data_IF_748674660111
#
_entry.id   IF_748674660111
#
_cell.length_a   1.000
_cell.length_b   1.000
_cell.length_c   1.000
_cell.angle_alpha   90.00
_cell.angle_beta   90.00
_cell.angle_gamma   90.00
#
_symmetry.space_group_name_H-M   'P 1'
#
loop_
_entity.id
_entity.type
_entity.pdbx_description
1 polymer ?
#
# COMPACT_ATOMS: atom_id res chain seq x y z
N UNK A 1 28.28 -35.31 5.25
CA UNK A 1 28.29 -33.94 5.58
C UNK A 1 27.34 -32.41 6.11
N UNK A 2 27.82 -32.63 7.77
CA UNK A 2 26.64 -31.43 8.05
C UNK A 2 27.19 -30.55 7.66
N UNK A 3 26.57 -29.18 6.96
CA UNK A 3 26.87 -27.96 7.27
C UNK A 3 25.81 -27.26 8.84
N UNK A 4 26.65 -27.21 9.95
CA UNK A 4 26.41 -26.32 10.90
C UNK A 4 26.48 -24.54 10.39
N UNK A 5 25.43 -23.92 10.31
CA UNK A 5 25.91 -22.52 10.54
C UNK A 5 26.45 -22.41 11.62
N UNK A 6 28.21 -21.55 12.22
CA UNK A 6 28.56 -20.82 13.37
C UNK A 6 27.57 -19.82 13.60
N UNK A 7 27.15 -19.86 14.71
CA UNK A 7 26.84 -18.54 15.48
C UNK A 7 26.33 -17.32 14.84
N UNK A 8 24.93 -16.86 15.67
CA UNK A 8 24.69 -15.77 15.68
C UNK A 8 24.42 -14.94 14.53
N UNK A 9 24.37 -15.09 13.57
CA UNK A 9 23.63 -14.61 12.61
C UNK A 9 22.80 -14.73 12.02
N UNK A 10 21.56 -14.09 11.99
CA UNK A 10 20.14 -14.06 11.48
C UNK A 10 20.13 -14.39 9.99
N UNK A 11 20.00 -15.69 9.66
CA UNK A 11 19.49 -15.73 8.29
C UNK A 11 18.12 -15.16 7.73
N UNK A 12 18.57 -13.96 6.90
CA UNK A 12 17.51 -12.96 6.16
C UNK A 12 17.54 -13.10 4.68
N UNK A 13 16.63 -13.88 4.08
CA UNK A 13 15.97 -13.93 2.78
C UNK A 13 16.21 -12.49 2.03
N UNK A 14 15.43 -11.68 2.51
CA UNK A 14 15.45 -10.41 2.09
C UNK A 14 16.71 -9.72 2.20
N UNK A 15 17.45 -10.29 2.85
CA UNK A 15 18.81 -9.35 2.47
C UNK A 15 19.98 -10.41 1.66
N UNK A 16 19.95 -11.41 1.74
CA UNK A 16 20.57 -12.57 0.89
C UNK A 16 20.25 -13.68 0.58
N UNK A 17 19.37 -13.61 -0.53
CA UNK A 17 18.80 -14.90 -1.21
C UNK A 17 19.95 -16.35 -0.99
N UNK A 18 21.15 -16.13 -0.97
CA UNK A 18 21.97 -17.07 -1.74
C UNK A 18 23.83 -16.72 -1.07
N UNK A 19 24.21 -18.16 -0.71
CA UNK A 19 25.30 -17.89 0.10
C UNK A 19 26.11 -18.92 -0.80
N UNK A 20 27.75 -18.28 -1.23
CA UNK A 20 28.47 -19.20 -2.01
C UNK A 20 29.56 -19.95 -0.92
N UNK A 21 29.81 -21.12 -0.84
CA UNK A 21 31.12 -22.09 0.08
C UNK A 21 31.96 -22.31 -0.78
N UNK A 22 33.12 -21.88 -0.89
CA UNK A 22 34.14 -22.46 -1.65
C UNK A 22 35.03 -23.14 -0.69
N UNK A 23 34.82 -24.85 -1.17
CA UNK A 23 35.16 -25.72 -0.34
C UNK A 23 36.43 -26.20 -0.75
N UNK A 24 37.68 -26.14 -0.07
CA UNK A 24 38.98 -26.74 -0.69
C UNK A 24 39.36 -28.09 0.69
N UNK A 25 39.47 -29.02 -0.65
CA UNK A 25 39.83 -30.12 0.24
C UNK A 25 41.90 -30.89 0.05
N UNK A 26 42.58 -31.09 1.25
CA UNK A 26 44.05 -30.93 0.93
C UNK A 26 44.24 -32.49 1.46
N UNK A 27 45.07 -32.94 0.76
CA UNK A 27 45.86 -34.46 1.00
C UNK A 27 47.02 -33.71 1.94
N UNK A 28 47.54 -35.18 2.10
CA UNK A 28 48.95 -34.94 3.34
C UNK A 28 49.99 -34.60 2.58
N UNK A 29 50.25 -34.76 1.25
CA UNK A 29 51.59 -35.01 0.23
C UNK A 29 51.14 -32.87 -0.52
N UNK A 30 49.95 -32.12 -0.07
CA UNK A 30 49.69 -31.03 -0.34
C UNK A 30 48.81 -30.64 -1.40
N UNK A 31 48.37 -31.39 -2.10
CA UNK A 31 47.28 -31.53 -3.52
C UNK A 31 46.08 -30.87 -2.94
N UNK A 32 45.78 -30.33 -3.69
CA UNK A 32 44.34 -30.06 -3.45
C UNK A 32 43.34 -29.51 -4.55
N UNK A 33 42.13 -29.25 -3.98
CA UNK A 33 40.52 -29.35 -5.01
C UNK A 33 39.83 -28.69 -4.17
N UNK A 34 39.09 -28.47 -5.29
CA UNK A 34 38.07 -27.17 -4.49
C UNK A 34 36.98 -26.99 -5.32
N UNK A 35 35.31 -27.33 -4.52
CA UNK A 35 34.53 -27.37 -4.93
C UNK A 35 33.69 -26.08 -4.46
N UNK A 36 32.56 -25.46 -5.20
CA UNK A 36 31.51 -24.09 -5.13
C UNK A 36 30.37 -25.00 -4.37
N UNK A 37 29.65 -24.85 -3.33
CA UNK A 37 28.64 -24.85 -2.28
C UNK A 37 27.51 -23.80 -2.49
N UNK A 38 26.57 -24.09 -3.38
CA UNK A 38 25.84 -22.76 -3.03
C UNK A 38 24.34 -23.91 -2.45
N UNK A 39 23.91 -22.60 -1.37
CA UNK A 39 23.25 -22.36 -0.43
C UNK A 39 21.78 -21.28 -0.95
N UNK A 40 21.22 -22.05 -0.56
CA UNK A 40 19.59 -21.29 -0.92
C UNK A 40 18.48 -20.78 0.06
N UNK A 41 18.42 -19.41 0.45
CA UNK A 41 17.38 -19.83 1.51
C UNK A 41 16.41 -19.87 0.77
N UNK A 42 15.42 -20.56 1.95
CA UNK A 42 13.90 -20.51 1.55
C UNK A 42 13.01 -18.99 2.47
N UNK A 43 12.34 -18.75 1.76
CA UNK A 43 11.23 -17.59 2.12
C UNK A 43 10.00 -18.06 2.89
N UNK A 44 10.18 -17.39 4.25
CA UNK A 44 9.67 -17.40 5.32
C UNK A 44 8.32 -16.24 5.00
N UNK A 45 7.24 -16.11 5.99
CA UNK A 45 6.47 -15.04 6.02
C UNK A 45 6.59 -13.98 7.48
N UNK A 46 7.77 -13.31 7.08
CA UNK A 46 7.93 -12.46 8.48
C UNK A 46 8.39 -10.98 8.32
N UNK A 47 7.44 -10.28 6.94
CA UNK A 47 7.47 -9.42 6.60
C UNK A 47 6.13 -9.01 6.50
N UNK A 48 4.95 -7.94 7.27
CA UNK A 48 4.04 -7.85 6.86
C UNK A 48 3.91 -6.60 5.67
N UNK A 49 2.98 -5.98 5.22
CA UNK A 49 2.37 -5.82 3.84
C UNK A 49 2.86 -3.88 4.47
N UNK A 50 3.78 -3.13 3.84
CA UNK A 50 3.78 -1.94 4.35
C UNK A 50 3.20 -0.51 2.99
N UNK A 51 2.07 0.37 3.34
CA UNK A 51 1.46 0.99 2.60
C UNK A 51 2.49 1.70 2.45
N UNK A 52 2.56 3.16 1.34
CA UNK A 52 3.57 3.92 0.71
C UNK A 52 3.70 5.43 1.65
N UNK A 53 2.60 5.51 2.09
CA UNK A 53 2.33 6.76 3.11
C UNK A 53 1.49 6.01 4.51
N UNK A 54 1.66 6.57 5.56
CA UNK A 54 1.48 6.56 6.81
C UNK A 54 -0.04 7.10 6.80
N UNK A 55 -0.55 8.13 6.23
CA UNK A 55 -2.06 8.76 5.99
C UNK A 55 -2.43 9.12 4.61
N UNK A 56 -3.50 8.65 4.16
CA UNK A 56 -4.29 9.51 2.95
C UNK A 56 -5.22 10.59 3.48
N UNK A 57 -5.42 11.39 2.77
CA UNK A 57 -6.21 12.47 2.45
C UNK A 57 -7.35 12.42 1.40
N UNK A 58 -8.18 12.62 1.39
CA UNK A 58 -9.53 12.65 -0.06
C UNK A 58 -10.52 13.68 0.00
N UNK A 59 -10.62 14.22 -0.90
CA UNK A 59 -12.05 15.01 -0.57
C UNK A 59 -12.41 14.36 -1.81
N UNK A 60 -14.00 14.73 -1.34
CA UNK A 60 -14.85 14.01 -2.46
C UNK A 60 -16.31 15.18 -2.33
N UNK A 61 -16.73 15.08 -3.29
CA UNK A 61 -17.94 15.91 -3.43
C UNK A 61 -20.22 15.46 -2.95
N UNK A 62 -20.67 15.88 -2.61
CA UNK A 62 -21.38 14.91 -1.89
C UNK A 62 -22.50 14.86 -3.13
N UNK A 63 -22.55 15.12 -3.94
CA UNK A 63 -22.90 15.28 -5.44
C UNK A 63 -22.76 14.30 -6.29
N UNK A 64 -21.44 13.64 -6.49
CA UNK A 64 -20.70 12.85 -6.98
C UNK A 64 -21.46 11.54 -7.55
N UNK A 65 -21.59 11.04 -8.46
CA UNK A 65 -22.00 9.68 -8.31
C UNK A 65 -21.03 8.16 -8.07
N UNK A 66 -21.95 7.36 -7.86
CA UNK A 66 -21.08 6.15 -7.72
C UNK A 66 -20.47 5.49 -8.59
N UNK A 67 -19.29 5.09 -8.66
CA UNK A 67 -18.68 4.16 -9.39
C UNK A 67 -17.29 4.89 -9.80
N UNK A 68 -17.22 6.16 -9.46
CA UNK A 68 -15.82 6.77 -9.88
C UNK A 68 -14.85 6.77 -8.78
N UNK A 69 -13.53 6.52 -9.59
CA UNK A 69 -12.27 6.54 -8.65
C UNK A 69 -11.45 7.28 -7.58
N UNK A 70 -11.80 7.40 -6.90
CA UNK A 70 -11.09 8.39 -6.11
C UNK A 70 -9.36 9.08 -5.35
N UNK A 71 -9.35 7.29 -5.40
CA UNK A 71 -7.52 7.47 -5.27
C UNK A 71 -7.13 5.69 -5.62
N UNK A 72 -5.69 5.40 -5.54
CA UNK A 72 -5.32 4.04 -5.43
C UNK A 72 -4.11 4.03 -4.74
N UNK A 73 -4.83 3.32 -3.56
CA UNK A 73 -3.69 2.83 -2.31
C UNK A 73 -2.76 1.97 -2.80
N UNK A 74 -1.36 2.00 -2.34
CA UNK A 74 -0.15 0.89 -2.78
C UNK A 74 -0.21 0.57 -1.10
N UNK A 75 0.15 -0.46 -1.43
CA UNK A 75 0.96 -1.85 0.09
C UNK A 75 1.91 -2.65 -0.49
N UNK A 76 3.07 -2.61 -0.01
CA UNK A 76 4.06 -3.50 -0.34
C UNK A 76 4.58 -4.21 0.18
N UNK A 77 4.56 -5.57 0.28
CA UNK A 77 5.93 -6.66 0.74
C UNK A 77 6.53 -7.34 0.12
N UNK A 78 7.61 -7.29 0.84
CA UNK A 78 9.40 -7.54 0.67
C UNK A 78 9.63 -9.44 0.71
N UNK A 79 8.61 -10.02 1.06
CA UNK A 79 8.53 -11.56 0.91
C UNK A 79 8.02 -12.33 -0.24
N UNK A 80 8.67 -13.04 -0.94
CA UNK A 80 8.68 -13.67 -2.09
C UNK A 80 7.39 -14.30 -2.26
N UNK A 81 6.86 -14.66 -3.61
CA UNK A 81 5.64 -15.27 -4.02
C UNK A 81 3.97 -14.58 -3.25
N UNK A 82 3.57 -15.92 -2.54
CA UNK A 82 2.32 -15.88 -2.02
C UNK A 82 2.60 -15.04 -0.57
N UNK A 83 3.92 -15.04 0.13
CA UNK A 83 4.05 -14.51 0.89
C UNK A 83 4.09 -13.30 1.02
N UNK A 84 4.87 -12.45 -0.57
CA UNK A 84 4.59 -11.10 -0.35
C UNK A 84 3.36 -10.18 -1.69
N UNK A 85 2.49 -11.65 -1.34
CA UNK A 85 1.32 -11.28 -2.36
C UNK A 85 0.27 -10.60 -1.57
N UNK A 86 0.02 -9.29 -1.34
CA UNK A 86 -1.12 -7.97 -0.80
C UNK A 86 -2.13 -7.88 -1.73
N UNK A 87 -3.20 -8.11 -0.61
CA UNK A 87 -4.94 -7.89 -0.67
C UNK A 87 -5.32 -6.84 0.27
N UNK A 88 -6.06 -6.24 -0.53
CA UNK A 88 -6.94 -4.57 0.34
C UNK A 88 -8.46 -4.73 0.53
N UNK A 89 -8.46 -4.64 1.80
CA UNK A 89 -9.85 -4.34 2.20
C UNK A 89 -9.89 -2.93 3.15
N UNK A 90 -11.53 -2.67 3.34
CA UNK A 90 -11.97 -2.17 4.20
C UNK A 90 -12.29 -2.47 5.44
N UNK A 91 -11.79 -1.70 6.41
CA UNK A 91 -12.05 -2.24 7.85
C UNK A 91 -13.81 -2.08 7.72
N UNK A 92 -14.11 -2.93 8.47
CA UNK A 92 -15.62 -3.23 8.85
C UNK A 92 -16.24 -1.97 9.40
N UNK A 93 -17.24 -1.41 8.91
CA UNK A 93 -17.88 -0.24 9.56
C UNK A 93 -17.09 0.97 9.39
N UNK A 94 -16.14 0.89 8.28
CA UNK A 94 -15.14 2.19 8.29
C UNK A 94 -15.99 3.16 7.23
N UNK A 95 -16.75 2.80 6.58
CA UNK A 95 -17.60 3.49 5.50
C UNK A 95 -18.69 2.84 5.00
N UNK A 96 -19.64 3.87 4.76
CA UNK A 96 -20.42 2.96 3.83
C UNK A 96 -20.49 3.43 2.49
N UNK A 97 -19.30 4.29 2.45
CA UNK A 97 -19.37 5.82 1.11
C UNK A 97 -18.29 5.51 0.37
N UNK A 98 -17.41 4.21 0.61
CA UNK A 98 -16.17 4.16 -0.35
C UNK A 98 -16.44 2.16 -0.43
N UNK A 99 -15.93 2.00 -1.17
CA UNK A 99 -15.68 0.27 -1.77
C UNK A 99 -13.81 0.39 -2.49
N UNK A 100 -13.27 -0.50 -1.72
CA UNK A 100 -11.90 -0.83 -2.52
C UNK A 100 -11.66 -2.07 -3.02
N UNK A 101 -11.18 -1.78 -4.66
CA UNK A 101 -10.61 -3.08 -5.18
C UNK A 101 -9.34 -3.99 -4.61
N UNK A 102 -9.68 -5.09 -4.58
CA UNK A 102 -9.04 -6.16 -3.14
C UNK A 102 -7.51 -6.64 -4.00
N UNK A 103 -7.67 -6.22 -5.40
CA UNK A 103 -6.30 -6.46 -6.17
C UNK A 103 -5.61 -5.20 -6.26
N UNK A 104 -6.02 -4.81 -6.74
CA UNK A 104 -5.73 -3.00 -7.28
C UNK A 104 -5.10 -2.09 -6.59
N UNK A 105 -6.10 -1.72 -5.23
CA UNK A 105 -6.19 -0.47 -4.11
C UNK A 105 -6.69 0.27 -4.75
N UNK A 106 -7.49 0.33 -5.85
CA UNK A 106 -8.32 1.81 -6.52
C UNK A 106 -9.92 1.46 -5.08
N UNK A 107 -9.60 2.95 -4.65
CA UNK A 107 -10.60 3.61 -3.93
C UNK A 107 -12.28 3.84 -5.03
N UNK A 108 -12.96 3.84 -4.80
CA UNK A 108 -13.66 4.15 -5.80
C UNK A 108 -15.59 4.44 -4.24
N UNK A 109 -16.40 5.03 -5.01
CA UNK A 109 -17.10 5.89 -4.61
C UNK A 109 -18.74 4.91 -4.66
N UNK A 110 -19.15 4.04 -3.36
CA UNK A 110 -19.95 3.17 -3.54
C UNK A 110 -21.38 3.26 -3.07
N UNK A 111 -21.48 4.05 -2.31
CA UNK A 111 -22.77 4.93 -1.64
C UNK A 111 -23.31 6.23 -1.92
N UNK A 112 -24.44 6.00 -1.73
CA UNK A 112 -25.11 7.86 -2.14
C UNK A 112 -24.22 8.91 -0.90
N UNK A 113 -23.76 9.87 -1.08
CA UNK A 113 -22.73 10.92 -0.66
C UNK A 113 -23.98 11.82 -0.08
N UNK A 114 -25.30 12.16 -0.56
CA UNK A 114 -26.00 12.74 -0.52
C UNK A 114 -26.34 13.54 0.84
N UNK A 115 -26.05 14.77 1.66
CA UNK A 115 -25.75 14.95 2.77
C UNK A 115 -24.72 14.33 3.89
N UNK A 116 -24.12 13.50 2.95
CA UNK A 116 -22.88 12.76 3.83
C UNK A 116 -22.06 14.15 4.65
N UNK A 117 -22.14 15.37 3.98
CA UNK A 117 -21.19 16.54 3.78
C UNK A 117 -21.43 16.76 5.78
N UNK A 118 -22.29 16.59 5.91
CA UNK A 118 -23.25 17.43 7.23
C UNK A 118 -22.95 16.70 8.28
N UNK A 119 -22.62 15.54 8.21
CA UNK A 119 -22.02 13.85 8.89
C UNK A 119 -20.37 13.30 9.64
N UNK A 120 -19.49 15.01 9.10
CA UNK A 120 -18.34 14.38 9.35
C UNK A 120 -17.72 14.70 10.76
N UNK A 121 -16.94 13.80 11.03
CA UNK A 121 -15.80 13.81 10.20
C UNK A 121 -15.50 12.09 10.29
N UNK A 122 -14.70 11.72 8.45
CA UNK A 122 -15.19 10.60 8.51
C UNK A 122 -13.89 10.12 8.37
N UNK A 123 -13.59 8.97 9.18
CA UNK A 123 -12.04 8.05 9.25
C UNK A 123 -12.36 6.90 8.71
N UNK A 124 -11.74 6.57 7.42
CA UNK A 124 -11.96 5.66 7.00
C UNK A 124 -10.54 4.63 6.98
N UNK A 125 -10.81 2.92 7.56
CA UNK A 125 -9.85 2.39 7.65
C UNK A 125 -9.00 1.38 6.90
N UNK A 126 -8.30 1.34 5.57
CA UNK A 126 -8.20 0.24 4.81
C UNK A 126 -6.92 -0.79 5.85
N UNK A 127 -6.92 -2.25 5.31
CA UNK A 127 -6.09 -2.96 5.80
C UNK A 127 -5.33 -3.71 3.90
N UNK A 128 -4.02 -3.79 4.78
CA UNK A 128 -3.43 -4.40 3.66
C UNK A 128 -3.00 -6.06 4.52
N UNK A 129 -3.04 -7.25 3.22
CA UNK A 129 -2.98 -8.30 4.24
C UNK A 129 -1.94 -9.18 3.05
N UNK A 130 -1.14 -10.18 3.39
CA UNK A 130 -0.37 -10.91 2.53
C UNK A 130 -1.10 -11.88 2.43
N UNK A 131 -0.67 -13.04 1.50
CA UNK A 131 -1.21 -14.33 1.32
C UNK A 131 -0.59 -15.49 2.04
N UNK A 132 0.61 -15.64 2.99
CA UNK A 132 1.51 -16.26 3.59
C UNK A 132 0.63 -16.94 4.62
N UNK A 133 1.60 -17.83 5.54
CA UNK A 133 1.32 -18.44 6.69
C UNK A 133 2.41 -18.44 7.82
N UNK A 134 2.10 -17.63 9.35
CA UNK A 134 0.21 -17.21 9.31
C UNK A 134 0.27 -16.00 8.10
N UNK A 135 -0.94 -15.20 7.60
CA UNK A 135 -1.27 -13.90 6.95
C UNK A 135 -0.39 -13.13 8.61
N UNK A 136 0.16 -11.95 7.61
CA UNK A 136 0.25 -10.43 8.62
C UNK A 136 0.06 -9.89 7.16
N UNK A 137 -0.24 -8.11 8.23
CA UNK A 137 -1.54 -7.45 8.08
C UNK A 137 -0.57 -6.04 8.43
N UNK A 138 -1.06 -4.92 7.69
CA UNK A 138 -0.99 -3.33 7.95
C UNK A 138 -2.29 -2.47 7.72
N UNK A 139 -2.95 -1.74 8.55
CA UNK A 139 -4.14 -0.58 8.11
C UNK A 139 -3.66 0.62 8.06
N UNK A 140 -3.92 1.31 7.02
CA UNK A 140 -3.79 2.62 7.23
C UNK A 140 -5.22 3.84 7.09
N UNK A 141 -4.83 4.86 8.11
CA UNK A 141 -6.36 5.77 8.05
C UNK A 141 -5.94 6.55 6.69
N UNK A 142 -7.70 6.91 6.16
CA UNK A 142 -7.61 7.63 4.86
C UNK A 142 -8.70 9.07 5.93
N UNK A 143 -7.98 10.33 5.85
CA UNK A 143 -8.97 11.48 6.44
C UNK A 143 -10.50 11.23 4.96
N UNK A 144 -11.27 10.75 4.80
CA UNK A 144 -12.55 11.85 4.24
C UNK A 144 -13.09 12.40 4.38
N UNK A 145 -12.88 13.67 3.33
CA UNK A 145 -13.53 14.86 3.57
C UNK A 145 -14.56 14.84 2.30
N UNK A 146 -16.04 15.03 2.68
CA UNK A 146 -17.20 15.34 2.01
C UNK A 146 -17.56 17.04 1.98
N UNK A 147 -17.54 17.29 1.11
CA UNK A 147 -18.02 18.86 0.63
C UNK A 147 -19.55 18.79 0.21
N UNK A 148 -20.12 20.27 0.48
CA UNK A 148 -21.39 20.30 -0.06
C UNK A 148 -20.88 20.68 -1.99
N UNK A 149 -21.46 20.88 -3.02
CA UNK A 149 -21.12 21.43 -3.96
C UNK A 149 -20.78 23.26 -4.00
N UNK A 150 -20.09 23.74 -4.10
CA UNK A 150 -20.18 24.96 -4.43
C UNK A 150 -21.33 25.96 -5.37
N UNK A 151 -22.23 26.10 -4.35
CA UNK A 151 -23.31 26.89 -5.65
C UNK A 151 -22.45 28.04 -5.99
N UNK A 152 -22.64 28.72 -7.16
CA UNK A 152 -22.41 30.17 -7.69
C UNK A 152 -23.54 30.96 -7.02
N UNK A 153 -23.26 32.31 -7.52
CA UNK A 153 -23.77 33.33 -6.56
C UNK A 153 -25.54 33.56 -7.35
N UNK A 154 -25.76 33.00 -8.07
CA UNK A 154 -26.88 32.27 -8.72
C UNK A 154 -27.73 31.52 -8.46
N UNK A 155 -27.03 30.35 -7.18
CA UNK A 155 -27.45 29.29 -6.64
C UNK A 155 -27.69 28.44 -8.31
N UNK A 156 -27.00 28.08 -9.02
CA UNK A 156 -26.71 26.99 -10.03
C UNK A 156 -25.69 26.43 -9.00
N UNK A 157 -25.55 25.24 -9.83
CA UNK A 157 -24.39 24.15 -9.35
C UNK A 157 -23.21 24.51 -10.33
N UNK A 158 -22.59 25.36 -9.25
CA UNK A 158 -20.93 25.32 -10.19
C UNK A 158 -20.28 24.45 -10.51
N UNK A 159 -20.00 24.10 -12.16
CA UNK A 159 -19.53 22.81 -12.11
C UNK A 159 -17.98 22.55 -12.17
N UNK A 160 -17.95 21.21 -11.16
CA UNK A 160 -16.61 20.80 -10.97
C UNK A 160 -16.02 20.73 -12.05
N UNK A 161 -14.76 21.09 -12.57
CA UNK A 161 -13.82 20.21 -13.53
C UNK A 161 -13.11 19.30 -13.01
N UNK A 162 -13.01 18.55 -13.66
CA UNK A 162 -11.91 17.06 -13.10
C UNK A 162 -11.32 17.56 -14.07
N UNK A 163 -9.86 18.16 -12.69
CA UNK A 163 -8.37 17.88 -13.07
C UNK A 163 -7.87 16.90 -12.99
N UNK A 164 -7.88 16.01 -14.02
CA UNK A 164 -7.43 14.49 -13.73
C UNK A 164 -6.27 15.03 -12.25
N UNK A 165 -6.22 14.08 -11.60
CA UNK A 165 -5.45 13.93 -10.40
C UNK A 165 -3.87 13.65 -11.09
N UNK A 166 -2.97 14.63 -10.97
CA UNK A 166 -1.77 14.12 -11.71
C UNK A 166 -0.79 13.59 -10.68
N UNK A 167 -0.64 12.22 -11.30
CA UNK A 167 0.27 11.56 -10.54
C UNK A 167 0.93 12.20 -9.61
N UNK A 168 1.34 12.08 -8.47
CA UNK A 168 2.11 13.32 -7.20
C UNK A 168 1.42 14.46 -7.11
N UNK A 169 0.51 14.04 -6.34
CA UNK A 169 0.09 15.62 -5.53
C UNK A 169 0.66 15.48 -4.16
N UNK A 170 2.41 15.60 -3.56
CA UNK A 170 2.03 16.49 -2.89
C UNK A 170 2.59 17.88 -3.14
N UNK A 171 1.56 18.65 -2.21
CA UNK A 171 2.12 20.35 -2.17
C UNK A 171 1.38 21.17 -1.35
N UNK A 172 2.05 21.57 -0.69
CA UNK A 172 0.67 23.22 0.35
C UNK A 172 0.81 23.94 -0.72
N UNK A 173 -0.37 24.94 -0.95
CA UNK A 173 -0.47 26.30 -1.25
C UNK A 173 -1.97 26.24 -0.85
N UNK A 174 -2.67 27.75 0.11
CA UNK A 174 -2.31 28.48 0.05
C UNK A 174 -2.51 29.49 -0.88
N UNK A 175 -3.21 29.22 -2.08
CA UNK A 175 -3.16 30.56 -3.18
C UNK A 175 -4.92 30.80 -3.46
N UNK A 176 -5.48 31.56 -3.25
CA UNK A 176 -6.37 31.95 -3.83
C UNK A 176 -6.09 32.63 -5.07
N UNK A 177 -7.32 32.27 -6.00
CA UNK A 177 -6.96 32.94 -7.40
C UNK A 177 -8.52 33.91 -7.52
N UNK A 178 -7.79 35.31 -7.45
CA UNK A 178 -8.90 36.25 -7.62
C UNK A 178 -9.24 36.39 -9.07
N UNK A 179 -10.19 36.62 -9.67
CA UNK A 179 -10.77 36.93 -11.19
C UNK A 179 -10.73 38.60 -11.18
N UNK A 180 -10.19 39.10 -12.59
CA UNK A 180 -10.53 40.16 -12.92
C UNK A 180 -12.00 40.91 -13.31
N UNK A 181 -12.16 41.68 -13.66
CA UNK A 181 -13.79 42.19 -13.98
C UNK A 181 -13.94 42.15 -14.97
#
# INVERSE_FOLDING_TARGET
LVVAVADNGTLDREVRERHMVHMIVRDGAGNQDSAALYIVLLDINDNAPRFTQDQYAIQVIDNWPTGIVVDRLKATDIDAGENGRVTYSLASGSTKYLSIDPKTGELKISGELAGAAREQPYEVVVIAEDSGTPSLSSSVRIKLKISEPLMDEDGEKGQVVFVDPPVDFVLNLKEVCEYPN
#
